data_IF_733355447414
#
_entry.id   IF_733355447414
#
_cell.length_a   1.000
_cell.length_b   1.000
_cell.length_c   1.000
_cell.angle_alpha   90.00
_cell.angle_beta   90.00
_cell.angle_gamma   90.00
#
_symmetry.space_group_name_H-M   'P 1'
#
loop_
_entity.id
_entity.type
_entity.pdbx_description
1 polymer ?
#
# COMPACT_ATOMS: atom_id res chain seq x y z
N UNK A 1 8.14 1.37 -18.83
CA UNK A 1 7.17 1.40 -16.98
C UNK A 1 6.37 0.63 -16.98
N UNK A 2 6.36 -0.34 -16.42
CA UNK A 2 4.90 -0.79 -16.14
C UNK A 2 3.99 0.07 -15.26
N UNK A 3 2.67 0.82 -15.82
CA UNK A 3 1.81 2.17 -14.70
C UNK A 3 1.65 1.40 -13.31
N UNK A 4 1.97 1.32 -12.54
CA UNK A 4 0.90 1.22 -11.13
C UNK A 4 0.11 2.64 -11.20
N UNK A 5 -1.44 2.36 -11.53
CA UNK A 5 -2.00 3.49 -12.48
C UNK A 5 -3.40 2.84 -11.26
N UNK A 6 -3.64 3.47 -10.29
CA UNK A 6 -4.80 3.66 -9.61
C UNK A 6 -6.38 3.56 -10.34
N UNK A 7 -7.36 2.77 -10.56
CA UNK A 7 -8.18 1.94 -11.23
C UNK A 7 -9.77 3.09 -10.44
N UNK A 8 -10.28 3.91 -11.52
CA UNK A 8 -11.21 5.06 -10.78
C UNK A 8 -12.70 4.21 -11.18
N UNK A 9 -12.84 2.94 -11.78
CA UNK A 9 -14.02 2.76 -12.19
C UNK A 9 -14.77 1.64 -11.36
N UNK A 10 -14.90 1.70 -10.03
CA UNK A 10 -15.60 2.18 -8.71
C UNK A 10 -16.10 3.44 -7.94
N UNK A 11 -15.19 4.36 -9.06
CA UNK A 11 -15.46 6.16 -8.51
C UNK A 11 -14.89 6.29 -7.33
N UNK A 12 -13.84 5.48 -6.64
CA UNK A 12 -12.76 5.80 -6.05
C UNK A 12 -11.39 5.51 -6.16
N UNK A 13 -9.84 5.29 -5.89
CA UNK A 13 -8.66 4.88 -6.11
C UNK A 13 -8.53 3.57 -5.63
N UNK A 14 -8.28 2.39 -6.52
CA UNK A 14 -8.07 1.07 -6.01
C UNK A 14 -6.82 0.70 -6.44
N UNK A 15 -6.23 -0.08 -5.78
CA UNK A 15 -4.68 -0.93 -5.98
C UNK A 15 -5.17 -2.34 -6.92
N UNK A 16 -4.72 -1.78 -8.03
CA UNK A 16 -4.60 -3.33 -9.26
C UNK A 16 -3.34 -4.18 -9.04
N UNK A 17 -3.47 -5.50 -8.96
CA UNK A 17 -2.37 -6.25 -9.15
C UNK A 17 -2.75 -7.15 -10.83
N UNK A 18 -1.47 -7.29 -11.55
CA UNK A 18 -1.30 -8.05 -12.80
C UNK A 18 -0.21 -8.76 -12.99
N UNK A 19 -0.21 -9.99 -13.24
CA UNK A 19 1.26 -10.76 -13.82
C UNK A 19 1.10 -10.94 -15.15
N UNK A 20 2.61 -11.20 -15.25
CA UNK A 20 3.16 -11.78 -16.49
C UNK A 20 4.20 -12.77 -16.58
N UNK A 21 3.91 -14.06 -17.66
CA UNK A 21 4.36 -14.87 -17.34
C UNK A 21 5.40 -15.20 -18.59
N UNK A 22 5.21 -14.32 -19.47
CA UNK A 22 6.16 -13.90 -20.34
C UNK A 22 7.14 -12.86 -20.92
N UNK A 23 7.67 -12.39 -19.63
CA UNK A 23 8.93 -11.42 -19.59
C UNK A 23 7.95 -9.26 -20.04
N UNK A 24 6.76 -9.75 -19.87
CA UNK A 24 5.86 -8.50 -19.60
C UNK A 24 5.23 -8.15 -21.39
N UNK A 25 5.36 -9.09 -21.79
CA UNK A 25 4.90 -9.24 -23.18
C UNK A 25 3.27 -9.10 -23.17
N UNK A 26 2.92 -10.10 -22.21
CA UNK A 26 1.27 -9.68 -21.95
C UNK A 26 0.78 -10.14 -20.68
N UNK A 27 0.32 -9.20 -19.99
CA UNK A 27 -0.75 -9.32 -18.35
C UNK A 27 -2.12 -9.74 -18.66
N UNK A 28 -2.13 -10.59 -17.48
CA UNK A 28 -3.06 -10.73 -16.90
C UNK A 28 -4.34 -9.60 -16.82
N UNK A 29 -5.39 -9.99 -16.58
CA UNK A 29 -6.56 -8.78 -15.97
C UNK A 29 -6.41 -8.58 -14.62
N UNK A 30 -6.34 -7.31 -14.80
CA UNK A 30 -6.11 -6.96 -13.18
C UNK A 30 -7.28 -7.10 -11.85
N UNK A 31 -6.45 -7.45 -10.90
CA UNK A 31 -7.47 -8.00 -9.62
C UNK A 31 -7.36 -6.69 -8.60
N UNK A 32 -8.60 -6.77 -8.09
CA UNK A 32 -8.00 -5.79 -6.79
C UNK A 32 -7.46 -6.32 -5.60
N UNK A 33 -6.46 -5.42 -4.85
CA UNK A 33 -5.71 -6.26 -3.56
C UNK A 33 -6.35 -5.41 -2.51
N UNK A 34 -6.86 -4.31 -2.69
CA UNK A 34 -7.66 -3.98 -0.99
C UNK A 34 -9.20 -4.69 -1.22
N UNK A 35 -9.27 -4.81 0.41
CA UNK A 35 -10.53 -5.93 0.73
C UNK A 35 -11.64 -4.97 1.32
N UNK A 36 -11.63 -3.73 1.27
CA UNK A 36 -12.98 -2.52 1.46
C UNK A 36 -14.27 -2.86 1.00
N UNK A 37 -15.31 -1.96 1.21
CA UNK A 37 -16.40 -1.59 0.36
C UNK A 37 -15.84 -1.34 -1.12
N UNK A 38 -16.37 -1.99 -2.29
CA UNK A 38 -16.47 -1.32 -3.53
C UNK A 38 -16.96 0.37 -3.39
N UNK A 39 -16.41 1.63 -4.01
CA UNK A 39 -16.90 2.98 -4.23
C UNK A 39 -17.56 3.51 -2.56
N UNK A 40 -16.93 3.10 -1.80
CA UNK A 40 -17.05 3.83 -0.37
C UNK A 40 -16.10 5.33 -0.22
N UNK A 41 -15.59 5.59 -1.04
CA UNK A 41 -14.74 6.90 -1.20
C UNK A 41 -13.46 6.63 -0.86
N UNK A 42 -13.25 5.71 -0.43
CA UNK A 42 -11.57 5.65 0.30
C UNK A 42 -10.85 5.09 -0.72
N UNK A 43 -9.78 5.98 -0.65
CA UNK A 43 -8.63 6.21 -1.57
C UNK A 43 -7.31 5.32 -0.88
N UNK A 44 -6.71 4.27 -2.25
CA UNK A 44 -5.68 3.53 -1.91
C UNK A 44 -4.53 4.02 -2.82
N UNK A 45 -3.46 4.39 -2.48
CA UNK A 45 -2.48 4.63 -3.22
C UNK A 45 -0.69 4.67 -2.54
N UNK A 46 -0.06 4.67 -3.94
CA UNK A 46 1.48 4.78 -3.49
C UNK A 46 1.81 3.31 -3.21
N UNK A 47 1.38 2.14 -3.85
CA UNK A 47 1.86 0.93 -3.39
C UNK A 47 2.99 0.96 -3.30
N UNK A 48 3.75 0.00 -3.31
CA UNK A 48 4.99 -1.02 -2.67
C UNK A 48 4.80 -2.36 -2.59
N UNK A 49 6.13 -2.93 -3.68
CA UNK A 49 5.79 -4.81 -3.92
C UNK A 49 7.20 -5.49 -3.14
N UNK A 50 7.00 -6.37 -2.63
CA UNK A 50 8.20 -7.18 -2.37
C UNK A 50 7.84 -8.68 -2.74
N UNK A 51 8.59 -9.85 -3.21
CA UNK A 51 8.17 -10.98 -3.16
C UNK A 51 9.19 -11.89 -2.62
N UNK A 52 8.91 -12.77 -1.44
CA UNK A 52 9.53 -13.40 -0.94
C UNK A 52 10.14 -14.57 -1.20
N UNK A 53 11.65 -15.20 -1.01
CA UNK A 53 11.94 -16.50 -1.33
C UNK A 53 10.76 -17.36 -1.75
N UNK A 54 10.40 -17.80 -0.76
CA UNK A 54 9.39 -18.86 -0.61
C UNK A 54 7.91 -18.26 -1.80
N UNK A 55 7.90 -17.40 -2.27
CA UNK A 55 7.04 -17.18 -3.31
C UNK A 55 5.49 -15.83 -2.78
N UNK A 56 5.54 -15.93 -1.35
CA UNK A 56 4.80 -15.12 -0.90
C UNK A 56 4.55 -13.50 -1.38
N UNK A 57 3.64 -13.03 -2.01
CA UNK A 57 3.81 -11.42 -2.69
C UNK A 57 3.29 -10.45 -1.32
N UNK A 58 3.79 -9.58 -0.98
CA UNK A 58 3.32 -8.91 -0.22
C UNK A 58 3.15 -7.21 -0.67
N UNK A 59 2.24 -6.16 -0.44
CA UNK A 59 2.03 -5.26 -1.27
C UNK A 59 1.96 -4.23 0.22
N UNK A 60 2.45 -3.19 0.34
CA UNK A 60 1.80 -2.01 1.10
C UNK A 60 1.29 -0.84 0.53
N UNK A 61 0.52 -0.43 0.90
CA UNK A 61 -0.18 1.00 0.39
C UNK A 61 -0.49 2.10 1.60
N UNK A 62 -0.87 2.74 1.33
CA UNK A 62 -1.59 4.05 2.27
C UNK A 62 -2.89 3.87 1.81
N UNK A 63 -3.77 4.15 2.87
CA UNK A 63 -5.08 3.82 2.64
C UNK A 63 -6.45 4.72 3.49
N UNK A 64 -7.26 5.80 3.34
CA UNK A 64 -8.08 6.60 3.62
C UNK A 64 -9.12 5.95 4.43
N UNK A 65 -9.55 4.24 4.60
CA UNK A 65 -11.14 3.48 4.67
C UNK A 65 -10.86 3.57 6.37
N UNK A 66 -10.21 4.15 6.83
CA UNK A 66 -10.27 4.56 9.03
C UNK A 66 -10.91 5.22 9.38
N UNK A 67 -11.41 6.22 8.28
CA UNK A 67 -11.68 8.03 8.42
C UNK A 67 -12.61 8.11 8.01
N UNK A 68 -13.77 8.21 8.57
CA UNK A 68 -15.01 8.31 7.06
C UNK A 68 -15.51 8.95 6.91
N UNK A 69 -13.92 10.51 6.80
CA UNK A 69 -14.32 11.48 6.18
C UNK A 69 -13.04 11.53 4.84
N UNK A 70 -12.55 10.48 4.97
CA UNK A 70 -11.58 9.56 4.07
C UNK A 70 -9.84 11.01 3.85
N UNK A 71 -9.72 11.48 4.75
CA UNK A 71 -8.79 12.49 5.36
C UNK A 71 -7.21 12.24 5.70
N UNK A 72 -7.36 10.93 6.88
CA UNK A 72 -6.38 10.29 7.40
C UNK A 72 -5.86 9.37 6.80
N UNK A 73 -4.65 9.24 6.82
CA UNK A 73 -4.06 7.75 5.99
C UNK A 73 -3.16 6.78 6.90
N UNK A 74 -3.74 5.81 6.65
CA UNK A 74 -3.28 4.60 7.41
C UNK A 74 -2.29 3.50 6.54
N UNK A 75 -1.47 2.74 6.48
CA UNK A 75 -1.03 1.72 5.97
C UNK A 75 -1.55 0.48 5.98
N UNK A 76 -1.81 -0.35 4.81
CA UNK A 76 -2.21 -1.73 4.95
C UNK A 76 -1.43 -2.41 4.21
N UNK A 77 -1.22 -3.20 4.20
CA UNK A 77 -0.34 -4.68 3.99
C UNK A 77 -1.57 -5.50 3.56
N UNK A 78 -1.14 -6.24 2.45
CA UNK A 78 -2.05 -7.54 1.55
C UNK A 78 -0.61 -8.09 1.34
N UNK A 79 -1.45 -9.99 1.54
CA UNK A 79 -0.42 -10.79 0.99
C UNK A 79 -1.38 -11.42 0.33
N UNK A 80 -0.29 -12.43 -0.51
CA UNK A 80 -0.83 -13.64 -1.78
C UNK A 80 0.04 -15.07 -1.07
N UNK A 81 -0.70 -15.59 -0.85
CA UNK A 81 0.29 -17.03 -1.02
C UNK A 81 -0.18 -17.83 -2.10
N UNK A 82 -0.94 -17.55 -3.24
CA UNK A 82 -1.30 -17.98 -4.45
C UNK A 82 -0.45 -17.65 -5.69
N UNK A 83 0.91 -16.84 -5.47
CA UNK A 83 1.41 -16.35 -6.81
C UNK A 83 0.20 -15.18 -7.42
N UNK A 84 -0.71 -14.53 -6.55
CA UNK A 84 -1.06 -13.94 -6.91
C UNK A 84 -2.34 -13.66 -7.33
N UNK A 85 -3.17 -14.89 -7.37
CA UNK A 85 -4.40 -15.44 -7.68
C UNK A 85 -5.48 -14.60 -6.97
N UNK A 86 -5.29 -14.71 -5.70
CA UNK A 86 -5.73 -13.72 -4.52
C UNK A 86 -5.26 -13.56 -3.02
N UNK A 87 -5.32 -12.55 -2.84
CA UNK A 87 -4.85 -11.63 -1.44
C UNK A 87 -6.17 -12.11 -0.43
N UNK A 88 -5.08 -12.46 0.75
CA UNK A 88 -5.48 -12.50 2.13
C UNK A 88 -6.35 -11.14 2.80
N UNK A 89 -6.90 -11.29 4.04
CA UNK A 89 -7.58 -9.73 4.47
C UNK A 89 -6.11 -9.14 4.51
N UNK A 90 -6.75 -8.35 4.14
CA UNK A 90 -5.74 -6.54 4.84
C UNK A 90 -5.66 -6.52 5.82
N UNK A 91 -4.31 -6.49 6.38
CA UNK A 91 -3.63 -5.99 7.76
C UNK A 91 -3.05 -4.77 7.72
N UNK A 92 -3.95 -3.66 8.90
CA UNK A 92 -3.49 -2.37 9.13
C UNK A 92 -1.87 -2.63 9.83
N UNK A 93 -1.13 -1.86 9.41
CA UNK A 93 0.01 -1.90 9.58
C UNK A 93 0.69 -0.71 10.67
N UNK A 94 -0.32 0.42 10.27
CA UNK A 94 0.00 1.78 11.27
C UNK A 94 -1.32 1.51 12.52
N UNK A 95 -1.08 1.61 13.98
CA UNK A 95 -1.43 1.74 15.02
C UNK A 95 -2.69 3.38 15.41
N UNK A 96 -2.18 3.76 14.18
CA UNK A 96 -2.61 5.26 14.44
C UNK A 96 -3.34 5.83 12.90
N UNK A 97 -4.00 6.55 12.80
CA UNK A 97 -4.24 7.21 11.65
C UNK A 97 -3.10 8.60 11.68
N UNK A 98 -3.01 9.11 10.39
CA UNK A 98 -2.01 10.72 10.08
C UNK A 98 -2.59 10.89 9.36
N UNK A 99 -2.37 12.73 9.71
CA UNK A 99 -2.46 13.87 9.38
C UNK A 99 -1.63 14.13 8.03
N UNK A 100 -2.19 13.68 6.44
CA UNK A 100 -1.21 14.37 5.57
C UNK A 100 -0.65 16.38 5.71
N UNK A 101 -1.74 17.27 6.39
CA UNK A 101 -1.54 18.12 6.80
C UNK A 101 -0.65 18.85 7.36
N UNK A 102 -0.42 17.89 8.62
CA UNK A 102 0.46 18.35 9.81
C UNK A 102 2.04 18.40 9.15
N UNK A 103 1.98 19.58 9.10
CA UNK A 103 3.91 19.54 8.92
C UNK A 103 4.47 18.83 7.64
N UNK A 104 3.49 19.14 6.42
CA UNK A 104 3.88 18.58 5.36
C UNK A 104 4.98 19.23 4.80
N UNK A 105 6.15 18.54 4.57
CA UNK A 105 7.15 19.58 3.58
C UNK A 105 6.42 20.04 2.42
N UNK A 106 7.23 21.31 2.35
CA UNK A 106 6.58 22.93 1.43
C UNK A 106 7.87 22.94 0.18
N UNK A 107 7.37 23.05 -0.71
CA UNK A 107 8.52 22.66 -1.90
C UNK A 107 8.46 24.42 -2.39
N UNK A 108 9.46 25.01 -3.12
CA UNK A 108 9.52 26.46 -3.19
C UNK A 108 8.58 27.23 -4.33
N UNK A 109 7.75 26.22 -4.65
CA UNK A 109 6.26 27.21 -5.08
C UNK A 109 5.31 27.13 -3.83
N UNK A 110 5.54 26.92 -3.06
CA UNK A 110 4.22 26.62 -1.56
C UNK A 110 3.32 25.43 -1.99
N UNK A 111 3.57 24.40 -2.30
CA UNK A 111 2.78 23.05 -2.51
C UNK A 111 3.46 22.52 -1.58
N UNK A 112 2.56 21.65 -0.79
CA UNK A 112 2.60 20.61 0.22
C UNK A 112 2.79 18.90 -0.29
N UNK A 113 3.99 18.65 -0.28
CA UNK A 113 4.28 17.36 -0.58
C UNK A 113 4.10 16.34 0.47
N UNK A 114 4.11 14.85 0.80
CA UNK A 114 4.31 13.92 1.63
C UNK A 114 4.90 13.35 1.30
N UNK A 115 5.64 13.29 0.41
CA UNK A 115 6.70 12.05 -0.27
C UNK A 115 6.33 11.34 -1.27
N UNK A 116 6.95 10.19 -1.81
CA UNK A 116 7.13 8.75 -2.74
C UNK A 116 8.22 8.18 -1.87
N UNK A 117 8.17 8.17 -0.32
CA UNK A 117 9.23 7.75 0.18
C UNK A 117 9.31 6.54 1.07
N UNK A 118 8.02 5.27 0.34
CA UNK A 118 8.26 4.33 1.11
C UNK A 118 8.62 3.14 0.04
N UNK A 119 8.45 2.06 1.08
CA UNK A 119 8.92 1.02 0.58
C UNK A 119 8.52 -0.13 1.53
N UNK A 120 9.25 -1.50 0.65
CA UNK A 120 9.37 -2.92 1.81
C UNK A 120 10.11 -3.54 1.44
N UNK A 121 10.33 -4.30 2.26
CA UNK A 121 11.51 -5.79 2.17
C UNK A 121 11.06 -6.54 2.64
N UNK A 122 10.90 -7.85 2.52
CA UNK A 122 10.07 -9.37 3.10
C UNK A 122 11.30 -10.52 2.62
N UNK A 123 11.14 -11.31 3.16
CA UNK A 123 11.84 -12.51 3.79
C UNK A 123 10.53 -13.45 3.82
N UNK A 124 11.34 -14.93 4.38
CA UNK A 124 9.96 -16.05 4.60
C UNK A 124 9.40 -16.00 6.21
N UNK A 125 9.75 -14.84 6.92
CA UNK A 125 9.54 -14.96 8.05
C UNK A 125 9.00 -13.26 8.63
N UNK A 126 9.24 -12.25 7.75
CA UNK A 126 8.41 -11.21 7.78
C UNK A 126 8.76 -9.95 7.04
N UNK A 127 7.41 -9.25 6.73
CA UNK A 127 7.65 -7.89 5.79
C UNK A 127 8.26 -6.68 6.81
N UNK A 128 8.78 -6.14 6.60
CA UNK A 128 9.47 -4.92 7.04
C UNK A 128 9.20 -3.63 5.93
N UNK A 129 7.53 -3.25 6.22
CA UNK A 129 7.29 -1.92 5.20
C UNK A 129 7.55 -0.83 6.12
N UNK A 130 8.15 0.44 5.16
CA UNK A 130 8.75 1.92 5.78
C UNK A 130 7.35 3.08 5.45
N UNK A 131 7.59 4.07 5.88
CA UNK A 131 6.43 5.02 5.34
C UNK A 131 6.58 6.43 6.11
N UNK A 132 6.20 7.52 5.62
CA UNK A 132 6.34 8.60 6.09
C UNK A 132 5.06 8.39 6.58
N UNK A 133 5.08 9.46 7.96
CA UNK A 133 4.11 9.53 9.54
C UNK A 133 3.93 11.28 9.90
N UNK A 134 3.22 11.78 10.08
CA UNK A 134 3.25 12.73 10.80
C UNK A 134 2.08 12.82 12.40
N UNK A 135 2.15 11.87 12.74
CA UNK A 135 1.96 11.54 14.18
C UNK A 135 2.53 12.10 15.10
N UNK A 136 3.69 12.75 14.97
CA UNK A 136 4.66 13.22 16.27
C UNK A 136 4.40 14.60 15.74
N UNK A 137 3.87 16.00 15.01
CA UNK A 137 4.05 16.65 14.60
C UNK A 137 4.99 16.48 13.64
N UNK A 138 5.58 16.24 13.02
CA UNK A 138 7.17 15.96 12.36
C UNK A 138 6.54 14.65 11.19
N UNK A 139 7.21 15.24 9.91
CA UNK A 139 7.39 14.01 9.10
C UNK A 139 8.39 13.04 9.53
N UNK A 140 8.45 11.77 9.37
CA UNK A 140 9.41 10.85 10.00
C UNK A 140 9.18 9.84 9.11
N UNK A 141 10.35 9.00 8.98
CA UNK A 141 10.37 7.46 8.66
C UNK A 141 9.59 6.52 9.86
N UNK A 142 9.17 5.57 9.36
CA UNK A 142 8.51 4.43 10.18
C UNK A 142 8.58 3.29 9.30
N UNK A 143 8.28 2.41 10.45
CA UNK A 143 8.32 0.87 10.63
C UNK A 143 8.02 -0.08 11.16
N UNK A 144 7.54 -1.35 10.67
CA UNK A 144 6.65 -2.29 11.72
C UNK A 144 7.19 -3.50 11.25
N UNK A 145 7.50 -4.43 11.86
CA UNK A 145 7.82 -5.80 11.54
C UNK A 145 6.45 -6.77 11.61
N UNK A 146 5.49 -7.23 10.76
CA UNK A 146 4.52 -8.13 9.53
C UNK A 146 5.28 -9.32 9.61
N UNK A 147 4.04 -10.40 10.65
CA UNK A 147 5.06 -11.59 9.53
C UNK A 147 4.37 -12.21 8.70
N UNK A 148 5.05 -12.67 7.82
CA UNK A 148 5.01 -13.68 6.83
C UNK A 148 3.40 -13.93 6.66
N UNK A 149 2.47 -14.46 5.91
CA UNK A 149 1.32 -15.19 5.92
C UNK A 149 1.83 -16.42 6.15
N UNK A 150 2.92 -17.24 5.87
CA UNK A 150 3.30 -18.49 5.81
C UNK A 150 4.20 -18.69 6.88
N UNK A 151 4.68 -17.49 7.50
CA UNK A 151 5.73 -17.88 8.76
C UNK A 151 5.26 -18.61 9.87
N UNK A 152 5.79 -19.98 10.02
CA UNK A 152 6.07 -20.90 11.16
C UNK A 152 6.98 -20.50 12.48
#
# INVERSE_FOLDING_TARGET
MPPFAANLTSGDADILFSTSNNHGLTWSVPRRVNDDAIGNGAEQFQPQMAVAPDGVISISFFDTRVDPQHRLIDVFLAQSIDHGASFLPNVRVTTQSWDPAVNAPVNSSGSQFIGDYQGLAADNLFVHPFWNDTRTGFQEIYTAAVPSAVAV
#
